data_IF_079706570697
#
_entry.id   IF_079706570697
#
_cell.length_a   1.000
_cell.length_b   1.000
_cell.length_c   1.000
_cell.angle_alpha   90.00
_cell.angle_beta   90.00
_cell.angle_gamma   90.00
#
_symmetry.space_group_name_H-M   'P 1'
#
loop_
_entity.id
_entity.type
_entity.pdbx_description
1 polymer ?
#
# COMPACT_ATOMS: atom_id res chain seq x y z
N UNK A 1 78.46 -48.85 52.72
CA UNK A 1 77.55 -47.81 53.35
C UNK A 1 76.46 -46.74 52.15
N UNK A 2 75.55 -47.47 52.42
CA UNK A 2 74.36 -48.15 53.73
C UNK A 2 73.64 -46.45 53.92
N UNK A 3 72.39 -46.26 53.50
CA UNK A 3 71.74 -47.42 52.15
C UNK A 3 70.96 -46.42 51.39
N UNK A 4 70.08 -46.59 49.70
CA UNK A 4 69.63 -46.26 48.92
C UNK A 4 68.18 -46.27 48.61
N UNK A 5 67.63 -45.40 48.51
CA UNK A 5 66.28 -45.71 47.69
C UNK A 5 65.31 -44.38 47.73
N UNK A 6 65.58 -43.88 46.36
CA UNK A 6 65.16 -43.05 45.88
C UNK A 6 63.75 -44.24 45.75
N UNK A 7 62.42 -43.57 45.97
CA UNK A 7 61.33 -43.73 45.09
C UNK A 7 59.67 -42.99 44.54
N UNK A 8 59.20 -42.72 44.01
CA UNK A 8 59.53 -41.88 42.13
C UNK A 8 57.81 -40.71 42.16
N UNK A 9 57.99 -40.11 41.26
CA UNK A 9 56.79 -39.71 40.26
C UNK A 9 55.78 -40.24 40.14
N UNK A 10 54.60 -39.57 40.27
CA UNK A 10 53.61 -39.96 39.70
C UNK A 10 52.21 -39.17 40.31
N UNK A 11 51.79 -38.07 39.71
CA UNK A 11 50.45 -37.53 39.10
C UNK A 11 49.21 -38.49 38.93
N UNK A 12 48.16 -38.50 39.53
CA UNK A 12 46.84 -39.08 38.35
C UNK A 12 45.68 -37.68 38.96
N UNK A 13 45.78 -36.98 37.79
CA UNK A 13 44.21 -36.39 37.61
C UNK A 13 42.87 -37.24 38.27
N UNK A 14 42.32 -36.31 38.89
CA UNK A 14 41.26 -37.48 39.62
C UNK A 14 40.45 -35.96 40.79
N UNK A 15 39.20 -35.44 40.18
CA UNK A 15 38.24 -34.47 40.53
C UNK A 15 37.28 -36.07 40.71
N UNK A 16 35.93 -36.22 41.51
CA UNK A 16 35.49 -34.85 42.78
C UNK A 16 35.19 -35.99 44.27
N UNK A 17 34.89 -35.59 45.07
CA UNK A 17 33.41 -35.69 46.02
C UNK A 17 33.89 -35.88 47.13
N UNK A 18 33.09 -35.70 48.30
CA UNK A 18 33.19 -35.55 49.56
C UNK A 18 33.84 -36.24 50.86
N UNK A 19 33.66 -35.46 51.95
CA UNK A 19 33.98 -35.66 53.34
C UNK A 19 34.09 -35.34 54.34
N UNK A 20 32.62 -34.70 55.14
CA UNK A 20 32.79 -34.03 56.48
C UNK A 20 33.98 -34.61 57.43
N UNK A 21 34.57 -34.11 57.90
CA UNK A 21 35.76 -34.62 59.25
C UNK A 21 36.38 -33.71 59.43
N UNK A 22 36.81 -32.12 59.24
CA UNK A 22 38.19 -31.74 58.97
C UNK A 22 38.37 -31.26 60.16
N UNK A 23 37.37 -30.84 61.45
CA UNK A 23 37.70 -30.50 62.51
C UNK A 23 37.39 -31.12 64.10
N UNK A 24 37.76 -32.31 63.88
CA UNK A 24 37.79 -33.12 65.07
C UNK A 24 39.21 -33.54 65.91
N UNK A 25 40.21 -32.84 65.57
CA UNK A 25 41.82 -32.42 66.13
C UNK A 25 42.22 -31.02 66.44
N UNK A 26 41.41 -30.12 66.85
CA UNK A 26 41.97 -28.99 67.26
C UNK A 26 41.75 -29.22 69.30
N UNK A 27 42.57 -29.77 69.51
CA UNK A 27 42.65 -29.66 71.33
C UNK A 27 43.34 -28.75 71.27
N UNK A 28 42.89 -27.79 72.43
CA UNK A 28 43.12 -26.34 72.97
C UNK A 28 44.41 -26.69 74.14
N UNK A 29 45.59 -27.08 73.50
CA UNK A 29 46.48 -26.87 74.77
C UNK A 29 47.24 -25.89 75.14
N UNK A 30 47.61 -26.51 76.34
CA UNK A 30 48.40 -24.72 77.30
C UNK A 30 48.68 -23.74 76.79
N UNK A 31 49.65 -24.79 75.27
CA UNK A 31 50.58 -23.64 74.48
C UNK A 31 49.88 -22.71 74.17
N UNK A 32 48.51 -22.52 73.49
CA UNK A 32 47.56 -21.90 72.84
C UNK A 32 47.42 -20.32 73.62
N UNK A 33 46.90 -20.92 75.13
CA UNK A 33 46.91 -19.09 76.03
C UNK A 33 47.97 -18.97 76.63
N UNK A 34 48.89 -19.67 76.09
CA UNK A 34 50.42 -18.80 76.48
C UNK A 34 51.10 -18.08 75.31
N UNK A 35 49.98 -17.99 73.79
CA UNK A 35 50.43 -17.50 73.06
C UNK A 35 49.82 -15.80 72.77
N UNK A 36 48.82 -15.67 73.52
CA UNK A 36 47.89 -14.82 73.45
C UNK A 36 48.40 -13.69 74.48
N UNK A 37 49.63 -13.19 74.34
CA UNK A 37 49.56 -12.25 75.33
C UNK A 37 49.67 -10.65 73.61
N UNK A 38 48.54 -10.32 73.85
CA UNK A 38 48.23 -8.81 73.07
C UNK A 38 47.69 -8.18 74.39
N UNK A 39 48.26 -7.10 74.70
CA UNK A 39 47.78 -5.95 75.46
C UNK A 39 47.47 -4.85 74.96
N UNK A 40 46.34 -4.79 74.60
CA UNK A 40 46.05 -3.18 74.22
C UNK A 40 45.95 -2.45 74.46
N UNK A 41 46.74 -1.20 74.41
CA UNK A 41 47.07 0.11 75.15
C UNK A 41 45.30 0.57 75.16
N UNK A 42 45.19 1.17 76.97
CA UNK A 42 44.32 1.67 77.01
C UNK A 42 43.85 3.35 76.55
N UNK A 43 42.64 3.23 76.00
CA UNK A 43 42.18 4.60 75.35
C UNK A 43 43.14 5.95 75.80
N UNK A 44 43.54 6.16 76.61
CA UNK A 44 44.24 7.48 77.12
C UNK A 44 45.82 7.81 76.22
N UNK A 45 46.37 6.61 76.20
CA UNK A 45 47.68 6.55 75.43
C UNK A 45 47.66 6.43 74.21
N UNK A 46 46.67 6.51 73.66
CA UNK A 46 46.20 7.22 71.96
C UNK A 46 45.87 8.93 72.35
N UNK A 47 46.13 9.28 72.97
CA UNK A 47 45.82 10.87 73.15
C UNK A 47 47.22 11.87 72.80
N UNK A 48 48.39 11.04 73.49
CA UNK A 48 49.85 11.68 73.36
C UNK A 48 50.50 11.81 72.13
N UNK A 49 50.51 11.23 71.05
CA UNK A 49 50.89 10.63 69.54
C UNK A 49 50.35 12.22 68.74
N UNK A 50 50.73 13.34 68.47
CA UNK A 50 50.20 14.12 67.80
C UNK A 50 51.28 14.56 66.69
N UNK A 51 51.25 13.43 65.65
CA UNK A 51 52.14 13.54 64.18
C UNK A 51 50.70 13.98 63.97
N UNK A 52 50.56 15.62 63.08
CA UNK A 52 50.04 15.72 62.37
C UNK A 52 49.56 15.11 60.95
N UNK A 53 48.88 14.14 60.34
CA UNK A 53 48.83 13.35 59.91
C UNK A 53 47.51 13.90 58.49
N UNK A 54 48.04 15.24 58.21
CA UNK A 54 47.35 16.15 57.45
C UNK A 54 48.40 17.11 56.45
N UNK A 55 48.79 16.37 55.21
CA UNK A 55 48.81 17.11 53.97
C UNK A 55 47.84 17.69 53.62
N UNK A 56 48.03 19.14 53.79
CA UNK A 56 47.59 20.47 53.54
C UNK A 56 47.28 20.23 51.71
N UNK A 57 46.47 20.24 51.23
CA UNK A 57 45.69 20.34 49.72
C UNK A 57 45.83 21.54 49.55
N UNK A 58 46.46 21.72 48.15
CA UNK A 58 46.59 23.21 47.97
C UNK A 58 44.99 23.44 47.69
N UNK A 59 44.50 24.96 47.75
CA UNK A 59 42.81 25.49 46.97
C UNK A 59 43.37 25.11 46.11
N UNK A 60 41.84 24.55 46.20
CA UNK A 60 41.41 24.08 44.32
C UNK A 60 41.16 25.83 43.90
N UNK A 61 41.92 26.59 43.54
CA UNK A 61 41.81 27.85 42.44
C UNK A 61 40.49 27.21 41.61
N UNK A 62 39.15 27.34 41.59
CA UNK A 62 38.29 27.16 40.46
C UNK A 62 38.11 28.24 39.62
N UNK A 63 39.35 28.58 38.65
CA UNK A 63 39.34 28.95 38.04
C UNK A 63 38.75 27.97 36.62
N UNK A 64 37.52 28.21 36.08
CA UNK A 64 36.69 27.02 35.12
C UNK A 64 38.45 27.01 34.29
N UNK A 65 38.29 25.51 33.84
CA UNK A 65 39.81 25.61 33.61
C UNK A 65 39.58 25.35 32.10
N UNK A 66 40.60 25.70 31.07
CA UNK A 66 39.95 26.05 29.27
C UNK A 66 39.50 25.14 29.08
N UNK A 67 39.75 23.59 29.71
CA UNK A 67 38.92 22.59 29.45
C UNK A 67 37.90 22.57 29.12
N UNK A 68 36.81 23.12 30.47
CA UNK A 68 35.95 23.22 30.52
C UNK A 68 34.96 24.06 29.45
N UNK A 69 36.12 25.34 29.38
CA UNK A 69 35.44 26.46 28.55
C UNK A 69 35.02 25.91 26.99
N UNK A 70 36.36 24.96 26.97
CA UNK A 70 36.33 23.99 25.33
C UNK A 70 35.42 23.08 25.34
N UNK A 71 35.21 22.03 26.77
CA UNK A 71 33.74 21.15 26.94
C UNK A 71 32.69 21.71 26.27
N UNK A 72 32.31 23.47 27.18
CA UNK A 72 31.25 23.83 26.72
C UNK A 72 30.93 24.33 25.61
N UNK A 73 32.10 25.14 24.69
CA UNK A 73 32.21 25.18 23.51
C UNK A 73 31.92 23.96 22.48
N UNK A 74 32.52 22.71 22.71
CA UNK A 74 32.29 21.67 21.97
C UNK A 74 30.61 21.43 21.90
N UNK A 75 29.71 21.41 22.99
CA UNK A 75 28.66 20.98 22.89
C UNK A 75 27.78 22.28 22.89
N UNK A 76 28.39 23.43 22.80
CA UNK A 76 27.74 24.80 21.94
C UNK A 76 27.38 24.60 20.93
N UNK A 77 28.54 24.08 20.08
CA UNK A 77 28.78 23.54 18.50
C UNK A 77 27.93 22.70 18.38
N UNK A 78 28.08 21.48 18.81
CA UNK A 78 27.57 20.15 18.35
C UNK A 78 25.69 20.24 18.26
N UNK A 79 25.17 21.37 19.55
CA UNK A 79 23.77 21.46 19.20
C UNK A 79 23.44 22.76 18.42
N UNK A 80 24.49 23.60 18.61
CA UNK A 80 24.48 24.54 16.93
C UNK A 80 24.42 23.57 15.75
N UNK A 81 25.08 22.57 15.45
CA UNK A 81 24.90 21.97 14.45
C UNK A 81 23.54 20.90 14.29
N UNK A 82 23.18 20.14 14.87
CA UNK A 82 21.89 19.65 15.74
C UNK A 82 20.82 20.83 15.22
N UNK A 83 20.90 21.67 15.53
CA UNK A 83 20.11 22.73 15.82
C UNK A 83 19.84 23.42 13.90
N UNK A 84 20.66 23.66 13.55
CA UNK A 84 21.22 23.91 11.89
C UNK A 84 20.95 22.47 11.09
N UNK A 85 20.89 21.04 11.32
CA UNK A 85 20.92 20.08 10.36
C UNK A 85 18.99 19.86 10.67
N UNK A 86 18.65 20.43 11.69
CA UNK A 86 17.21 20.30 12.10
C UNK A 86 16.60 21.35 11.29
N UNK A 87 17.09 23.05 11.59
CA UNK A 87 15.88 23.43 10.95
C UNK A 87 16.50 23.97 9.21
N UNK A 88 17.81 23.18 9.01
CA UNK A 88 18.41 23.14 7.22
C UNK A 88 17.99 21.73 7.37
N UNK A 89 16.82 21.16 6.89
CA UNK A 89 16.60 19.91 6.32
C UNK A 89 17.59 19.94 5.10
N UNK A 90 18.55 18.63 5.19
CA UNK A 90 19.04 18.63 3.95
C UNK A 90 18.28 18.08 2.45
N UNK A 91 17.30 17.03 2.79
CA UNK A 91 16.15 16.65 2.25
C UNK A 91 15.22 18.01 2.02
N UNK A 92 14.81 18.42 1.07
CA UNK A 92 13.53 18.71 0.63
C UNK A 92 12.75 17.90 0.69
N UNK A 93 11.86 17.44 1.70
CA UNK A 93 11.08 16.73 1.59
C UNK A 93 10.51 17.07 0.17
N UNK A 94 10.04 16.74 -0.97
CA UNK A 94 9.43 17.03 -2.06
C UNK A 94 8.04 17.96 -0.99
N UNK A 95 7.64 18.99 -1.42
CA UNK A 95 6.90 19.61 -1.65
C UNK A 95 5.64 18.76 -2.34
N UNK A 96 4.96 18.12 -1.74
CA UNK A 96 3.73 17.13 -2.50
C UNK A 96 2.74 18.12 -2.99
N UNK A 97 3.52 18.54 -4.07
CA UNK A 97 2.20 18.82 -4.85
C UNK A 97 0.36 18.02 -5.16
N UNK A 98 -0.34 18.76 -4.33
CA UNK A 98 -1.43 18.46 -4.35
C UNK A 98 -1.85 17.86 -5.37
N UNK A 99 -2.35 16.54 -5.58
CA UNK A 99 -2.57 15.10 -6.58
C UNK A 99 -3.50 16.29 -7.89
N UNK A 100 -3.34 15.60 -9.02
CA UNK A 100 -4.33 16.58 -9.76
C UNK A 100 -5.23 15.76 -10.40
N UNK A 101 -6.73 16.25 -9.62
CA UNK A 101 -8.09 16.18 -9.45
C UNK A 101 -8.42 14.84 -10.71
N UNK A 102 -9.14 13.76 -10.51
CA UNK A 102 -9.18 12.86 -11.32
C UNK A 102 -10.25 13.48 -12.44
N UNK A 103 -9.59 13.08 -13.87
CA UNK A 103 -10.41 14.11 -15.46
C UNK A 103 -11.16 12.29 -15.67
N UNK A 104 -12.43 13.15 -15.95
CA UNK A 104 -13.02 11.31 -16.59
C UNK A 104 -13.92 11.89 -17.96
N UNK A 105 -13.96 11.26 -18.61
CA UNK A 105 -14.71 11.27 -20.02
C UNK A 105 -15.53 10.06 -19.80
N UNK A 106 -16.69 9.78 -19.92
CA UNK A 106 -17.99 8.65 -20.07
C UNK A 106 -18.86 8.78 -21.51
N UNK A 107 -18.19 8.01 -22.33
CA UNK A 107 -18.88 7.87 -23.68
C UNK A 107 -20.26 6.43 -23.41
N UNK A 108 -21.56 6.80 -23.28
CA UNK A 108 -22.59 5.84 -24.15
C UNK A 108 -22.37 5.39 -25.36
N UNK A 109 -22.72 4.07 -25.58
CA UNK A 109 -22.67 4.05 -26.75
C UNK A 109 -23.87 2.98 -27.48
N UNK A 110 -24.71 3.69 -28.31
CA UNK A 110 -25.99 3.38 -28.91
C UNK A 110 -25.88 2.26 -29.67
N UNK A 111 -26.45 1.07 -29.60
CA UNK A 111 -26.54 0.33 -30.44
C UNK A 111 -27.23 1.07 -32.10
N UNK A 112 -26.97 0.44 -32.84
CA UNK A 112 -27.74 0.90 -34.14
C UNK A 112 -28.88 0.05 -34.79
N UNK A 113 -29.02 -1.28 -33.99
CA UNK A 113 -30.00 -2.49 -34.28
C UNK A 113 -30.50 -2.58 -32.58
N UNK A 114 -31.61 -3.22 -32.74
CA UNK A 114 -32.01 -4.35 -31.71
C UNK A 114 -30.61 -5.32 -30.95
N UNK A 115 -30.69 -5.21 -29.58
CA UNK A 115 -29.37 -5.99 -29.34
C UNK A 115 -29.58 -7.23 -29.14
N UNK A 116 -28.84 -7.99 -29.52
CA UNK A 116 -28.63 -9.55 -29.75
C UNK A 116 -28.95 -10.20 -28.54
N UNK A 117 -29.65 -11.28 -28.33
CA UNK A 117 -29.62 -12.32 -27.18
C UNK A 117 -30.04 -13.92 -27.32
N UNK A 118 -29.50 -14.39 -26.58
CA UNK A 118 -29.58 -15.96 -26.41
C UNK A 118 -29.63 -16.37 -24.72
N UNK A 119 -30.27 -17.44 -24.72
CA UNK A 119 -30.60 -18.12 -23.76
C UNK A 119 -29.29 -18.86 -23.10
N UNK A 120 -28.21 -18.98 -23.63
CA UNK A 120 -26.83 -18.81 -23.28
C UNK A 120 -25.68 -17.97 -23.46
N UNK A 121 -24.95 -17.49 -23.08
CA UNK A 121 -23.79 -16.55 -22.52
C UNK A 121 -23.19 -16.89 -22.99
N UNK A 122 -22.57 -18.12 -23.15
CA UNK A 122 -21.23 -18.95 -23.66
C UNK A 122 -21.50 -19.09 -25.31
N UNK A 123 -22.77 -18.97 -25.83
CA UNK A 123 -22.95 -18.95 -27.50
C UNK A 123 -22.81 -17.34 -27.81
N UNK A 124 -23.33 -16.23 -26.85
CA UNK A 124 -23.43 -15.12 -27.17
C UNK A 124 -21.48 -14.39 -27.56
N UNK A 125 -20.87 -15.24 -26.06
CA UNK A 125 -19.19 -14.63 -26.16
C UNK A 125 -18.81 -15.47 -27.60
N UNK A 126 -18.98 -16.78 -27.80
CA UNK A 126 -18.55 -17.54 -29.32
C UNK A 126 -18.53 -16.52 -30.33
N UNK A 127 -19.72 -15.88 -30.85
CA UNK A 127 -20.01 -15.42 -31.50
C UNK A 127 -20.23 -13.82 -31.48
N UNK A 128 -19.36 -13.11 -30.72
CA UNK A 128 -18.43 -12.42 -30.71
C UNK A 128 -17.23 -12.14 -30.63
N UNK A 129 -16.13 -10.71 -30.71
CA UNK A 129 -15.45 -10.33 -30.58
C UNK A 129 -14.62 -10.70 -29.27
N UNK A 130 -15.57 -11.27 -27.83
CA UNK A 130 -15.04 -11.67 -26.76
C UNK A 130 -14.51 -13.27 -26.72
N UNK A 131 -14.79 -13.90 -27.43
CA UNK A 131 -14.69 -15.12 -27.92
C UNK A 131 -12.93 -15.48 -27.24
N UNK A 132 -11.44 -14.76 -27.80
CA UNK A 132 -10.67 -14.93 -27.41
C UNK A 132 -9.83 -14.26 -26.11
N UNK A 133 -11.15 -13.73 -25.70
CA UNK A 133 -10.79 -12.94 -24.47
C UNK A 133 -10.32 -14.06 -23.30
N UNK A 134 -9.49 -13.98 -22.33
CA UNK A 134 -9.65 -14.47 -21.29
C UNK A 134 -10.71 -14.23 -20.10
N UNK A 135 -10.76 -14.70 -18.83
CA UNK A 135 -12.23 -15.00 -17.64
C UNK A 135 -11.05 -13.94 -16.80
N UNK A 136 -11.84 -12.98 -16.18
CA UNK A 136 -11.73 -11.95 -15.45
C UNK A 136 -10.16 -11.60 -15.33
N UNK A 137 -9.71 -11.66 -13.91
CA UNK A 137 -8.20 -11.65 -13.52
C UNK A 137 -7.50 -11.88 -14.76
N UNK A 138 -7.60 -12.92 -15.00
CA UNK A 138 -6.88 -13.31 -15.87
C UNK A 138 -6.48 -12.81 -17.55
N UNK A 139 -7.24 -11.99 -17.56
CA UNK A 139 -6.99 -11.22 -18.71
C UNK A 139 -6.18 -9.83 -18.59
N UNK A 140 -6.41 -9.69 -17.38
CA UNK A 140 -5.21 -8.28 -16.68
C UNK A 140 -3.54 -8.80 -16.69
N UNK A 141 -3.19 -9.22 -17.93
CA UNK A 141 -1.79 -9.71 -17.68
C UNK A 141 -0.79 -8.49 -17.32
N UNK A 142 0.23 -8.71 -16.58
CA UNK A 142 1.55 -7.92 -16.35
C UNK A 142 2.20 -7.71 -17.81
N UNK A 143 3.12 -7.08 -18.47
CA UNK A 143 3.74 -7.20 -19.02
C UNK A 143 5.03 -7.42 -18.04
N UNK A 144 6.37 -7.81 -19.39
CA UNK A 144 7.36 -8.20 -18.46
C UNK A 144 7.93 -6.75 -17.93
N UNK A 145 8.39 -6.15 -16.87
CA UNK A 145 8.68 -5.29 -15.97
C UNK A 145 10.19 -5.49 -16.35
N UNK A 146 11.02 -4.25 -16.23
CA UNK A 146 12.10 -4.11 -15.67
C UNK A 146 12.59 -2.75 -14.87
N UNK A 147 13.38 -3.03 -13.79
CA UNK A 147 13.89 -1.57 -13.64
C UNK A 147 14.48 -0.58 -14.72
N UNK A 148 13.72 0.68 -14.05
CA UNK A 148 13.81 1.42 -15.08
C UNK A 148 14.78 2.78 -14.33
N UNK A 149 15.30 4.01 -14.74
CA UNK A 149 16.91 4.97 -14.29
C UNK A 149 16.42 5.03 -12.66
N UNK A 150 15.49 5.58 -12.80
CA UNK A 150 14.88 5.80 -10.76
C UNK A 150 13.96 4.66 -10.33
N UNK A 151 13.64 3.70 -10.66
CA UNK A 151 12.83 2.70 -9.66
C UNK A 151 13.48 1.51 -10.14
N UNK A 152 13.25 0.60 -9.16
CA UNK A 152 14.00 -0.67 -8.85
C UNK A 152 12.83 -1.92 -9.56
N UNK A 153 13.35 -2.89 -10.38
CA UNK A 153 12.52 -3.83 -10.89
C UNK A 153 10.91 -4.04 -9.47
N UNK A 154 11.16 -4.50 -8.97
CA UNK A 154 10.08 -4.48 -7.18
C UNK A 154 9.22 -3.24 -7.60
N UNK A 155 9.45 -2.54 -7.63
CA UNK A 155 8.67 -1.07 -7.42
C UNK A 155 7.82 -1.11 -8.97
N UNK A 156 8.43 -1.19 -9.90
CA UNK A 156 7.80 -1.58 -10.80
C UNK A 156 6.53 -2.30 -11.21
N UNK A 157 7.30 -3.48 -10.81
CA UNK A 157 5.82 -4.82 -10.17
C UNK A 157 5.13 -4.50 -9.38
N UNK A 158 5.28 -3.58 -8.23
CA UNK A 158 4.45 -3.07 -7.61
C UNK A 158 3.00 -2.27 -8.12
N UNK A 159 3.66 -1.13 -8.89
CA UNK A 159 2.36 -0.14 -9.17
C UNK A 159 1.93 -0.85 -10.20
N UNK A 160 2.50 -2.03 -10.88
CA UNK A 160 1.65 -2.88 -11.93
C UNK A 160 0.63 -3.54 -11.45
N UNK A 161 1.17 -4.22 -10.10
CA UNK A 161 -0.03 -4.70 -9.61
C UNK A 161 -0.79 -3.95 -8.88
N UNK A 162 -0.58 -2.92 -8.17
CA UNK A 162 -1.74 -2.28 -8.18
C UNK A 162 -2.67 -1.72 -8.75
N UNK A 163 -1.95 -1.30 -10.44
CA UNK A 163 -2.94 -1.09 -11.02
C UNK A 163 -3.78 -2.28 -11.26
N UNK A 164 -3.68 -3.39 -11.66
CA UNK A 164 -4.42 -4.63 -12.06
C UNK A 164 -5.25 -4.91 -10.34
N UNK A 165 -4.63 -4.48 -9.43
CA UNK A 165 -5.89 -4.85 -8.29
C UNK A 165 -6.99 -4.08 -8.38
N UNK A 166 -6.65 -2.62 -8.16
CA UNK A 166 -7.89 -1.45 -9.39
C UNK A 166 -8.83 -1.85 -10.40
N UNK A 167 -7.92 -2.66 -11.00
CA UNK A 167 -9.42 -3.20 -12.28
C UNK A 167 -9.86 -3.82 -12.03
N UNK A 168 -8.99 -4.66 -11.59
CA UNK A 168 -10.20 -6.29 -10.84
C UNK A 168 -11.02 -5.87 -9.97
N UNK A 169 -10.72 -4.71 -8.72
CA UNK A 169 -12.12 -4.47 -7.37
C UNK A 169 -12.76 -3.50 -8.68
N UNK A 170 -12.55 -2.86 -9.12
CA UNK A 170 -13.16 -1.61 -9.77
C UNK A 170 -14.21 -2.04 -11.18
N UNK A 171 -13.87 -3.27 -11.67
CA UNK A 171 -14.47 -4.20 -12.98
C UNK A 171 -14.88 -5.47 -12.71
N UNK A 172 -14.56 -6.39 -12.14
CA UNK A 172 -14.86 -7.54 -11.90
C UNK A 172 -15.23 -7.79 -10.73
N UNK A 173 -15.49 -6.99 -9.37
CA UNK A 173 -15.96 -7.83 -8.25
C UNK A 173 -17.54 -7.88 -8.59
N UNK A 174 -18.27 -8.60 -7.93
CA UNK A 174 -19.88 -8.39 -8.33
C UNK A 174 -20.46 -7.73 -7.24
N UNK A 175 -20.02 -7.72 -6.06
CA UNK A 175 -20.20 -6.44 -5.18
C UNK A 175 -20.27 -5.34 -5.53
N UNK A 176 -19.66 -4.49 -6.50
CA UNK A 176 -19.06 -3.15 -6.79
C UNK A 176 -20.00 -3.07 -8.50
N UNK A 177 -19.85 -4.30 -8.75
CA UNK A 177 -20.75 -4.29 -10.76
C UNK A 177 -22.47 -3.94 -9.70
N UNK A 178 -22.76 -4.91 -9.08
CA UNK A 178 -24.19 -5.02 -8.49
C UNK A 178 -25.10 -4.83 -7.73
N UNK A 179 -23.90 -5.16 -6.33
CA UNK A 179 -23.85 -5.21 -4.65
C UNK A 179 -23.83 -3.50 -4.25
N UNK A 180 -23.22 -2.87 -5.15
CA UNK A 180 -23.20 -1.51 -4.91
C UNK A 180 -22.72 -0.78 -3.86
N UNK A 181 -21.63 -1.62 -3.39
CA UNK A 181 -20.27 -0.96 -2.42
C UNK A 181 -19.21 -0.37 -3.63
N UNK A 182 -18.49 0.64 -2.60
CA UNK A 182 -17.39 1.50 -3.21
C UNK A 182 -16.39 0.90 -2.57
N UNK A 183 -16.08 0.19 -1.16
CA UNK A 183 -15.00 -0.04 -0.29
C UNK A 183 -14.10 -0.24 -1.14
N UNK A 184 -14.18 -1.53 -1.73
CA UNK A 184 -13.01 -2.25 -1.79
C UNK A 184 -12.09 -1.37 -3.06
N UNK A 185 -13.00 -0.58 -3.79
CA UNK A 185 -12.32 0.23 -4.55
C UNK A 185 -11.43 1.78 -3.81
N UNK A 186 -12.15 2.06 -2.77
CA UNK A 186 -11.91 3.11 -2.19
C UNK A 186 -10.48 2.77 -1.38
N UNK A 187 -10.33 1.46 -0.81
CA UNK A 187 -8.96 0.85 0.03
C UNK A 187 -7.74 1.44 -0.67
N UNK A 188 -7.77 1.32 -2.38
CA UNK A 188 -6.61 1.22 -3.53
C UNK A 188 -6.38 2.59 -3.71
N UNK A 189 -7.06 3.84 -3.44
CA UNK A 189 -7.06 5.41 -3.71
C UNK A 189 -6.06 5.79 -2.85
N UNK A 190 -5.47 6.98 -3.81
CA UNK A 190 -4.63 7.48 -2.52
C UNK A 190 -5.34 8.41 -1.44
N UNK A 191 -5.12 8.75 -0.53
CA UNK A 191 -6.42 8.83 0.41
C UNK A 191 -6.48 10.81 -0.26
N UNK A 192 -5.90 11.66 -0.91
CA UNK A 192 -5.95 13.07 -1.01
C UNK A 192 -7.00 12.62 -2.11
N UNK A 193 -7.13 11.75 -2.70
CA UNK A 193 -8.29 11.27 -4.48
C UNK A 193 -9.82 10.95 -3.00
N UNK A 194 -9.95 11.15 -1.95
CA UNK A 194 -10.86 10.18 -1.20
C UNK A 194 -12.31 10.97 -1.60
N UNK A 195 -11.72 12.50 -1.25
CA UNK A 195 -12.59 13.36 -0.77
C UNK A 195 -13.65 13.79 -2.77
N UNK A 196 -13.11 13.71 -3.78
CA UNK A 196 -13.08 13.39 -4.97
C UNK A 196 -14.44 12.15 -5.09
N UNK A 197 -13.77 11.43 -4.51
CA UNK A 197 -14.07 10.20 -5.02
C UNK A 197 -15.55 9.95 -3.82
N UNK A 198 -15.68 10.27 -2.90
CA UNK A 198 -16.66 10.40 -2.17
C UNK A 198 -18.19 11.07 -2.50
N UNK A 199 -17.64 12.70 -2.84
CA UNK A 199 -18.21 13.40 -3.35
C UNK A 199 -19.19 13.15 -4.81
N UNK A 200 -18.66 12.44 -5.12
CA UNK A 200 -19.13 11.44 -6.52
C UNK A 200 -19.57 10.65 -6.36
N UNK A 201 -19.98 9.87 -5.28
CA UNK A 201 -21.26 9.30 -4.66
C UNK A 201 -22.16 9.52 -4.27
N UNK A 202 -21.78 11.03 -3.67
CA UNK A 202 -22.95 11.27 -2.71
C UNK A 202 -23.70 12.63 -3.32
N UNK A 203 -22.95 13.27 -4.42
CA UNK A 203 -23.68 13.96 -5.70
C UNK A 203 -22.94 13.98 -6.52
N UNK A 204 -23.03 12.35 -7.43
CA UNK A 204 -22.98 12.18 -8.88
C UNK A 204 -23.27 13.25 -10.04
N UNK A 205 -22.08 14.16 -10.31
CA UNK A 205 -22.65 14.90 -11.33
C UNK A 205 -21.45 14.73 -13.08
N UNK A 206 -22.10 15.11 -14.05
CA UNK A 206 -21.17 15.35 -15.19
C UNK A 206 -20.67 16.35 -15.92
N UNK A 207 -19.72 16.59 -14.40
CA UNK A 207 -18.73 17.59 -14.66
C UNK A 207 -17.03 17.64 -15.60
N UNK A 208 -17.11 15.94 -15.77
CA UNK A 208 -16.07 15.68 -15.87
C UNK A 208 -14.66 15.19 -14.36
N UNK A 209 -15.47 15.17 -13.49
CA UNK A 209 -14.66 14.92 -12.16
C UNK A 209 -15.40 13.97 -11.34
N UNK A 210 -17.18 14.23 -11.17
CA UNK A 210 -17.63 13.20 -10.10
C UNK A 210 -18.70 12.42 -10.54
N UNK A 211 -18.29 11.60 -11.65
CA UNK A 211 -19.37 10.35 -12.13
C UNK A 211 -18.83 8.98 -12.03
N UNK A 212 -19.51 8.67 -10.71
CA UNK A 212 -19.64 7.01 -10.41
C UNK A 212 -18.95 6.04 -10.97
N UNK A 213 -19.22 5.87 -12.35
CA UNK A 213 -18.88 5.75 -13.34
C UNK A 213 -17.84 5.58 -14.25
N UNK A 214 -17.01 6.59 -14.30
CA UNK A 214 -15.26 7.07 -14.19
C UNK A 214 -14.84 6.31 -12.89
N UNK A 215 -15.09 6.02 -11.71
CA UNK A 215 -14.25 5.41 -11.16
C UNK A 215 -14.67 4.46 -11.00
N UNK A 216 -15.57 3.26 -11.24
CA UNK A 216 -15.33 1.94 -11.38
C UNK A 216 -16.81 1.57 -12.18
N UNK A 217 -16.98 0.39 -12.36
CA UNK A 217 -17.96 -0.15 -13.18
C UNK A 217 -19.47 -0.65 -12.62
N UNK A 218 -20.07 -0.24 -12.26
CA UNK A 218 -21.60 -0.44 -11.81
C UNK A 218 -23.13 0.03 -12.26
N UNK A 219 -23.44 -1.48 -12.67
CA UNK A 219 -25.00 -1.13 -13.14
C UNK A 219 -26.36 -0.99 -12.02
N UNK A 220 -27.90 -0.85 -12.80
CA UNK A 220 -28.45 -0.67 -12.13
C UNK A 220 -29.00 -1.70 -11.56
N UNK A 221 -28.71 -2.63 -10.64
CA UNK A 221 -29.03 -3.68 -10.22
C UNK A 221 -30.82 -3.93 -9.80
N UNK A 222 -31.39 -2.90 -9.81
CA UNK A 222 -32.89 -2.65 -9.73
C UNK A 222 -33.35 -3.45 -10.90
N UNK A 223 -32.35 -3.29 -12.25
CA UNK A 223 -33.38 -3.56 -13.55
C UNK A 223 -31.92 -4.73 -14.47
N UNK A 224 -30.97 -4.62 -14.14
CA UNK A 224 -29.54 -5.68 -14.27
C UNK A 224 -29.08 -6.23 -13.26
N UNK A 225 -28.97 -7.70 -13.84
CA UNK A 225 -27.91 -8.63 -12.80
C UNK A 225 -27.29 -9.31 -13.85
N UNK A 226 -25.84 -10.12 -13.52
CA UNK A 226 -24.85 -10.67 -13.77
C UNK A 226 -25.48 -11.83 -14.32
N UNK A 227 -25.60 -12.45 -15.63
CA UNK A 227 -25.80 -13.90 -15.96
C UNK A 227 -25.21 -15.18 -16.00
N UNK A 228 -23.60 -14.33 -15.95
CA UNK A 228 -22.43 -15.04 -15.93
C UNK A 228 -21.47 -14.58 -15.02
N UNK A 229 -20.78 -15.24 -14.24
CA UNK A 229 -19.39 -14.61 -13.46
C UNK A 229 -18.38 -14.40 -14.72
N UNK A 230 -18.42 -15.73 -15.42
CA UNK A 230 -16.99 -15.74 -16.69
C UNK A 230 -16.67 -14.35 -17.52
N UNK A 231 -16.80 -12.71 -16.52
CA UNK A 231 -17.03 -11.88 -17.04
C UNK A 231 -14.68 -12.12 -18.46
N UNK A 232 -15.43 -11.82 -19.46
CA UNK A 232 -14.56 -11.69 -20.64
C UNK A 232 -13.37 -10.24 -20.33
N UNK A 233 -12.16 -10.64 -20.54
CA UNK A 233 -11.41 -9.18 -20.51
C UNK A 233 -10.21 -9.68 -21.51
N UNK A 234 -10.15 -8.20 -22.20
CA UNK A 234 -8.78 -8.78 -22.87
C UNK A 234 -8.35 -6.32 -22.55
N UNK A 235 -6.49 -6.49 -22.77
CA UNK A 235 -6.17 -5.35 -22.31
C UNK A 235 -4.62 -5.72 -22.39
N UNK A 236 -4.04 -4.49 -21.95
CA UNK A 236 -2.52 -3.90 -21.80
C UNK A 236 -2.53 -2.98 -20.75
N UNK A 237 -1.35 -2.86 -19.66
CA UNK A 237 -0.85 -1.92 -18.79
C UNK A 237 0.42 -1.96 -19.59
N UNK A 238 0.88 -0.56 -19.25
CA UNK A 238 2.06 -0.27 -19.80
C UNK A 238 2.67 0.37 -18.55
N UNK A 239 4.24 0.23 -17.75
CA UNK A 239 4.75 1.06 -17.16
C UNK A 239 5.54 2.01 -17.78
N UNK A 240 5.78 3.63 -17.29
CA UNK A 240 7.19 3.99 -17.57
C UNK A 240 7.07 5.52 -16.28
N UNK A 241 8.56 5.85 -16.27
CA UNK A 241 8.65 6.75 -15.64
C UNK A 241 7.88 8.18 -16.07
N UNK A 242 7.32 9.02 -15.23
CA UNK A 242 6.67 10.28 -15.66
C UNK A 242 7.70 11.57 -15.32
N UNK A 243 8.25 10.76 -13.91
CA UNK A 243 9.87 12.03 -13.61
C UNK A 243 10.76 11.01 -12.92
N UNK A 244 11.26 11.60 -12.04
CA UNK A 244 12.61 10.89 -11.05
C UNK A 244 11.97 10.01 -10.02
N UNK A 245 10.70 10.44 -9.33
CA UNK A 245 10.02 10.25 -8.41
C UNK A 245 8.79 9.77 -8.44
N UNK A 246 8.26 9.61 -9.50
CA UNK A 246 6.89 9.64 -10.23
C UNK A 246 6.88 7.91 -11.08
N UNK A 247 6.50 6.97 -10.95
CA UNK A 247 5.61 6.18 -12.03
C UNK A 247 4.04 6.51 -12.82
N UNK A 248 4.27 6.19 -13.77
CA UNK A 248 3.01 5.95 -14.45
C UNK A 248 2.92 4.99 -15.07
N UNK A 249 1.25 4.31 -14.77
CA UNK A 249 0.87 3.23 -15.26
C UNK A 249 -0.25 3.50 -16.18
N UNK A 250 -0.22 3.04 -17.72
CA UNK A 250 -1.60 3.27 -18.99
C UNK A 250 -1.95 1.62 -18.62
N UNK A 251 -3.02 1.61 -17.88
CA UNK A 251 -4.03 0.28 -18.49
C UNK A 251 -5.63 0.77 -19.98
N UNK A 252 -5.00 -0.20 -20.33
CA UNK A 252 -6.19 0.03 -21.83
C UNK A 252 -6.95 -1.41 -21.74
N UNK A 253 -7.50 -1.56 -21.16
CA UNK A 253 -9.21 -3.15 -20.85
C UNK A 253 -10.28 -2.92 -21.48
N UNK A 254 -10.52 -4.06 -22.20
CA UNK A 254 -12.24 -4.06 -23.03
C UNK A 254 -12.64 -5.41 -21.79
N UNK A 255 -13.66 -4.97 -21.08
CA UNK A 255 -14.49 -5.92 -20.38
C UNK A 255 -15.91 -5.87 -20.88
N UNK A 256 -16.28 -7.54 -21.21
CA UNK A 256 -17.48 -7.61 -21.57
C UNK A 256 -18.43 -8.63 -20.71
N UNK A 257 -19.74 -8.01 -20.13
CA UNK A 257 -20.41 -8.61 -19.32
C UNK A 257 -21.28 -9.71 -19.86
N UNK A 258 -21.78 -10.62 -19.20
CA UNK A 258 -23.53 -11.46 -19.85
C UNK A 258 -24.22 -10.81 -18.82
N UNK A 259 -25.22 -10.07 -19.20
CA UNK A 259 -26.35 -9.67 -18.34
C UNK A 259 -27.86 -10.00 -18.46
N UNK A 260 -28.57 -9.81 -17.54
CA UNK A 260 -30.13 -10.18 -18.04
C UNK A 260 -30.82 -9.74 -16.89
N UNK A 261 -31.81 -9.17 -17.43
CA UNK A 261 -33.18 -8.29 -16.18
C UNK A 261 -33.16 -8.77 -15.21
N UNK A 262 -32.75 -8.47 -14.41
CA UNK A 262 -33.37 -8.38 -12.61
C UNK A 262 -34.64 -9.66 -12.31
N UNK A 263 -34.19 -10.50 -11.46
CA UNK A 263 -35.69 -11.18 -10.97
C UNK A 263 -36.28 -11.91 -12.57
N UNK A 264 -35.40 -12.02 -13.75
CA UNK A 264 -35.93 -13.04 -14.35
C UNK A 264 -35.73 -14.72 -14.45
N UNK A 265 -36.43 -15.52 -14.85
CA UNK A 265 -36.17 -16.79 -15.17
C UNK A 265 -35.42 -17.42 -15.66
N UNK A 266 -34.97 -18.72 -15.44
CA UNK A 266 -33.67 -19.56 -16.05
C UNK A 266 -33.73 -18.94 -17.97
N UNK A 267 -34.91 -19.26 -18.10
CA UNK A 267 -34.68 -18.98 -19.88
C UNK A 267 -34.46 -17.35 -20.09
N UNK A 268 -34.51 -16.74 -19.30
CA UNK A 268 -34.25 -15.28 -19.71
C UNK A 268 -33.13 -15.30 -21.09
N UNK A 269 -33.07 -13.95 -21.91
CA UNK A 269 -32.49 -13.77 -22.67
C UNK A 269 -31.33 -13.11 -22.02
N UNK A 270 -30.08 -13.54 -21.74
CA UNK A 270 -28.68 -12.93 -21.95
C UNK A 270 -28.16 -11.90 -23.35
N UNK A 271 -27.43 -10.54 -22.90
CA UNK A 271 -27.22 -10.11 -23.96
C UNK A 271 -25.32 -9.54 -22.99
N UNK A 272 -24.64 -9.34 -24.21
CA UNK A 272 -23.43 -8.83 -24.04
C UNK A 272 -23.56 -7.24 -23.70
N UNK A 273 -22.49 -6.96 -22.87
CA UNK A 273 -21.99 -5.42 -22.56
C UNK A 273 -20.72 -5.16 -22.72
N UNK A 274 -20.60 -4.65 -22.90
CA UNK A 274 -18.99 -3.94 -23.03
C UNK A 274 -18.40 -2.87 -23.05
N UNK A 275 -17.75 -2.66 -22.06
CA UNK A 275 -17.00 -1.57 -21.43
C UNK A 275 -15.41 -1.17 -21.84
N UNK A 276 -14.98 -0.34 -22.47
CA UNK A 276 -13.65 0.02 -22.18
C UNK A 276 -13.54 0.90 -21.85
N UNK A 277 -12.38 0.80 -21.19
CA UNK A 277 -11.30 1.46 -20.00
C UNK A 277 -10.21 1.64 -20.05
N UNK A 278 -10.08 3.08 -20.55
CA UNK A 278 -8.58 3.62 -20.54
C UNK A 278 -7.90 4.32 -19.05
N UNK A 279 -7.10 4.32 -18.38
CA UNK A 279 -6.75 4.45 -16.56
C UNK A 279 -5.02 4.80 -16.94
N UNK A 280 -4.82 6.00 -16.59
CA UNK A 280 -3.66 6.24 -16.35
C UNK A 280 -3.38 6.90 -14.81
N UNK A 281 -3.00 6.10 -14.25
CA UNK A 281 -2.21 6.30 -12.71
C UNK A 281 -1.16 7.10 -12.67
N UNK A 282 -0.40 7.72 -11.49
CA UNK A 282 0.86 7.91 -10.88
C UNK A 282 0.77 6.98 -9.68
N UNK A 283 2.09 6.67 -9.38
CA UNK A 283 2.38 6.51 -8.21
C UNK A 283 3.93 6.80 -7.50
N UNK A 284 3.95 7.71 -6.68
CA UNK A 284 5.20 7.92 -5.83
C UNK A 284 5.55 6.83 -5.05
N UNK A 285 6.33 7.18 -4.02
CA UNK A 285 7.21 6.19 -3.06
C UNK A 285 6.06 5.56 -2.23
N UNK A 286 5.65 6.68 -1.75
CA UNK A 286 4.51 5.93 -0.55
C UNK A 286 2.96 5.56 -1.20
N UNK A 287 2.62 5.47 -2.73
CA UNK A 287 2.07 5.11 -3.01
C UNK A 287 2.45 3.64 -3.29
N UNK A 288 3.39 3.79 -3.72
CA UNK A 288 4.06 2.15 -3.93
C UNK A 288 3.97 1.44 -2.51
N UNK A 289 4.43 1.94 -1.70
CA UNK A 289 4.76 1.37 -0.47
C UNK A 289 3.36 1.11 0.54
N UNK A 290 2.44 1.88 0.42
CA UNK A 290 0.99 1.72 0.60
C UNK A 290 0.16 0.73 -0.22
N UNK A 291 0.39 0.35 -1.62
CA UNK A 291 -0.55 -0.28 -2.77
C UNK A 291 -1.65 0.64 -2.38
N UNK A 292 -1.64 1.42 -2.78
CA UNK A 292 -2.63 3.04 -3.35
C UNK A 292 -2.34 3.18 -5.00
N UNK A 293 -3.02 3.95 -5.57
CA UNK A 293 -3.02 4.57 -7.08
C UNK A 293 -4.25 5.70 -6.71
N UNK A 294 -2.80 6.70 -7.33
CA UNK A 294 -3.50 7.96 -8.14
C UNK A 294 -3.91 7.97 -9.26
N UNK A 295 -5.63 8.17 -9.65
CA UNK A 295 -5.41 7.85 -11.16
C UNK A 295 -6.23 9.42 -11.43
N UNK A 296 -5.28 9.85 -12.55
CA UNK A 296 -5.47 11.28 -13.17
C UNK A 296 -6.15 11.27 -13.94
N UNK A 297 -6.52 10.11 -15.16
CA UNK A 297 -7.33 10.26 -16.37
C UNK A 297 -8.66 8.73 -16.17
N UNK A 298 -9.45 8.79 -16.38
CA UNK A 298 -10.50 7.90 -16.94
C UNK A 298 -10.96 8.16 -18.00
N UNK A 299 -10.80 7.34 -19.09
CA UNK A 299 -11.54 7.44 -20.26
C UNK A 299 -12.43 5.90 -20.54
N UNK A 300 -14.24 6.51 -20.38
CA UNK A 300 -14.63 5.25 -20.37
C UNK A 300 -15.53 4.78 -21.68
N UNK A 301 -15.75 3.89 -22.38
CA UNK A 301 -16.90 3.71 -23.15
C UNK A 301 -17.63 2.34 -23.36
N UNK A 302 -18.99 2.69 -23.14
CA UNK A 302 -19.74 1.59 -22.70
C UNK A 302 -20.84 1.67 -23.23
N UNK A 303 -21.59 -0.05 -23.79
CA UNK A 303 -22.47 -0.28 -24.43
C UNK A 303 -22.87 -1.18 -24.48
N UNK A 304 -23.77 -1.98 -24.95
CA UNK A 304 -25.27 -1.25 -25.87
C UNK A 304 -26.17 -0.47 -24.48
N UNK A 305 -26.17 1.03 -24.68
CA UNK A 305 -26.43 1.90 -24.01
C UNK A 305 -27.49 2.85 -24.58
N UNK A 306 -28.28 3.55 -24.20
CA UNK A 306 -29.07 5.07 -24.71
C UNK A 306 -28.39 6.32 -24.64
N UNK A 307 -28.16 7.06 -25.31
CA UNK A 307 -27.72 8.44 -25.24
C UNK A 307 -28.19 9.41 -24.54
N UNK A 308 -29.44 9.44 -24.02
CA UNK A 308 -30.91 9.95 -23.87
C UNK A 308 -30.60 10.04 -21.94
N UNK A 309 -30.12 8.93 -21.58
CA UNK A 309 -30.24 8.75 -20.12
C UNK A 309 -28.73 9.09 -19.43
N UNK A 310 -29.33 9.36 -18.13
CA UNK A 310 -27.75 9.30 -17.29
C UNK A 310 -27.32 8.29 -17.11
N UNK A 311 -25.75 8.24 -17.74
CA UNK A 311 -25.25 7.18 -17.51
C UNK A 311 -23.74 7.68 -16.21
N UNK A 312 -24.08 8.78 -15.59
CA UNK A 312 -23.19 9.34 -14.35
C UNK A 312 -22.88 8.79 -13.86
N UNK A 313 -24.32 8.62 -12.76
CA UNK A 313 -24.54 7.35 -11.43
C UNK A 313 -24.13 6.10 -11.91
N UNK A 314 -25.13 5.26 -12.74
CA UNK A 314 -25.27 3.90 -12.93
C UNK A 314 -25.02 4.05 -14.34
N UNK A 315 -24.93 3.03 -14.81
CA UNK A 315 -24.92 2.30 -16.30
C UNK A 315 -25.77 1.25 -16.16
N UNK A 316 -27.06 1.51 -17.34
CA UNK A 316 -28.45 1.18 -17.41
C UNK A 316 -28.09 0.36 -19.27
N UNK A 317 -27.58 -1.11 -19.19
CA UNK A 317 -27.48 -1.39 -20.29
C UNK A 317 -28.99 -1.82 -20.78
N UNK A 318 -29.11 -1.60 -22.60
CA UNK A 318 -30.17 -2.37 -23.24
C UNK A 318 -29.99 -3.67 -23.34
N UNK A 319 -30.85 -4.46 -22.69
CA UNK A 319 -31.01 -6.01 -23.13
C UNK A 319 -31.83 -6.17 -24.19
N UNK A 320 -31.23 -7.90 -24.32
CA UNK A 320 -32.17 -8.57 -25.48
C UNK A 320 -33.35 -7.94 -26.21
N UNK A 321 -33.20 -7.52 -27.44
CA UNK A 321 -34.62 -7.45 -28.12
C UNK A 321 -34.83 -5.76 -27.93
N UNK A 322 -33.90 -4.88 -26.88
CA UNK A 322 -34.49 -3.29 -26.99
C UNK A 322 -33.31 -2.70 -28.04
N UNK A 323 -34.02 -1.58 -28.35
CA UNK A 323 -33.12 -0.40 -29.37
C UNK A 323 -32.93 0.73 -28.79
N UNK A 324 -31.78 0.89 -29.09
CA UNK A 324 -31.85 2.60 -28.68
C UNK A 324 -32.88 3.71 -28.71
N UNK A 325 -33.19 4.44 -27.90
CA UNK A 325 -34.34 5.26 -28.26
C UNK A 325 -33.80 6.38 -29.02
N UNK A 326 -34.49 7.19 -29.74
CA UNK A 326 -34.23 8.80 -30.53
C UNK A 326 -33.95 9.28 -29.69
N UNK A 327 -32.64 9.78 -29.92
CA UNK A 327 -32.26 11.32 -28.92
C UNK A 327 -30.53 11.15 -28.63
N UNK A 328 -30.39 12.65 -28.66
CA UNK A 328 -29.20 13.07 -28.51
C UNK A 328 -28.99 13.10 -27.04
N UNK A 329 -27.22 13.53 -26.13
CA UNK A 329 -27.18 14.25 -25.06
C UNK A 329 -27.78 15.32 -24.81
N UNK A 330 -28.04 15.97 -23.64
CA UNK A 330 -28.37 17.08 -23.46
C UNK A 330 -27.61 18.67 -23.71
N UNK A 331 -28.50 19.55 -24.38
CA UNK A 331 -27.42 20.18 -24.62
C UNK A 331 -26.86 20.93 -23.64
N UNK A 332 -25.12 21.32 -24.81
CA UNK A 332 -24.31 21.79 -23.95
C UNK A 332 -24.43 23.68 -24.09
N UNK A 333 -24.22 24.18 -22.75
CA UNK A 333 -24.41 26.09 -22.75
C UNK A 333 -23.05 26.21 -22.93
N UNK A 334 -22.38 26.68 -23.48
CA UNK A 334 -21.09 27.15 -23.88
C UNK A 334 -21.20 28.52 -23.24
N UNK A 335 -21.69 28.99 -22.11
CA UNK A 335 -21.91 29.84 -21.03
C UNK A 335 -21.78 29.56 -19.60
N UNK A 336 -22.70 28.46 -19.79
CA UNK A 336 -22.16 27.73 -18.49
C UNK A 336 -20.58 27.33 -17.70
N UNK A 337 -20.43 27.66 -16.90
CA UNK A 337 -19.31 27.01 -16.13
C UNK A 337 -18.96 25.83 -15.29
N UNK A 338 -18.53 24.75 -15.68
CA UNK A 338 -18.32 23.36 -14.65
C UNK A 338 -19.43 22.15 -14.99
N UNK A 339 -19.91 22.32 -16.38
CA UNK A 339 -20.02 21.12 -16.80
C UNK A 339 -19.19 20.45 -17.92
N UNK A 340 -19.20 19.25 -18.24
CA UNK A 340 -18.43 18.53 -19.30
C UNK A 340 -19.09 18.52 -20.51
N UNK A 341 -18.87 18.55 -21.85
CA UNK A 341 -19.81 17.94 -22.87
C UNK A 341 -19.74 16.89 -22.92
N UNK A 342 -21.34 16.85 -23.00
CA UNK A 342 -22.46 15.32 -23.01
C UNK A 342 -21.82 14.63 -24.31
N UNK A 343 -21.07 13.33 -24.66
CA UNK A 343 -20.80 12.83 -25.28
C UNK A 343 -21.45 11.48 -25.63
N UNK A 344 -21.78 11.26 -27.05
CA UNK A 344 -22.88 9.88 -27.60
C UNK A 344 -22.07 9.21 -28.66
N UNK A 345 -21.66 7.79 -28.50
CA UNK A 345 -20.90 7.20 -29.51
C UNK A 345 -21.89 6.05 -29.94
N UNK A 346 -21.70 5.19 -31.14
CA UNK A 346 -22.18 4.98 -31.87
C UNK A 346 -21.88 3.34 -31.95
N UNK A 347 -22.48 2.15 -31.13
CA UNK A 347 -21.92 0.93 -30.84
C UNK A 347 -21.83 0.26 -32.65
N UNK A 348 -20.70 0.13 -32.82
CA UNK A 348 -20.50 -0.80 -33.93
C UNK A 348 -20.86 -2.31 -34.40
N UNK A 349 -21.89 -2.39 -35.11
CA UNK A 349 -22.26 -3.99 -35.87
C UNK A 349 -21.50 -4.96 -35.25
N UNK A 350 -19.99 -4.42 -35.52
CA UNK A 350 -19.29 -5.80 -35.64
C UNK A 350 -18.66 -6.04 -34.38
N UNK A 351 -18.88 -5.21 -32.87
CA UNK A 351 -18.75 -4.96 -31.86
C UNK A 351 -19.81 -6.46 -31.03
N UNK A 352 -21.05 -6.51 -32.07
CA UNK A 352 -21.90 -7.20 -31.14
C UNK A 352 -22.00 -8.54 -31.49
N UNK A 353 -22.90 -9.63 -30.82
CA UNK A 353 -22.67 -11.00 -31.60
C UNK A 353 -23.46 -11.30 -32.25
N UNK A 354 -23.07 -12.15 -33.55
CA UNK A 354 -23.45 -12.64 -34.28
C UNK A 354 -24.66 -13.97 -34.63
N UNK A 355 -25.77 -13.84 -34.00
CA UNK A 355 -25.78 -14.91 -33.84
C UNK A 355 -27.11 -15.49 -35.04
#
# INVERSE_FOLDING_TARGET
>A
MGGPGDPPEGTPEGAPAGGEDEYRSVVFDESFVRAARLQEFSAQERMADHAPAVRRRPALQRGLSRQALILVLLIAIAFGTAIYMGVRHPYQTPTAQPPEPLRMTVIPLAPQTAVPGSTSADELYAHSPAAQFRIGAEGITLPASRRTAHFSDSQVVTALTTAKDYLVESSLDPDVLTGGTTRPVRILLDPQQLDQFDQSFDRPTADGRHAPTGWLVRFDASRTQLADSKIRVQGSLQAAEFDSNTLEVIADHTFVYALKPTASDAKAKVSLFTVRRELHFRFDRDDLRMHQAELLVSYVQAGPLTCSDDSVSRLRPLLAGQTAKAGGPAGTDPYATGSATALCGSLATSAQPKL
#
